data_IF_004074821771
#
_entry.id   IF_004074821771
#
_cell.length_a   1.000
_cell.length_b   1.000
_cell.length_c   1.000
_cell.angle_alpha   90.00
_cell.angle_beta   90.00
_cell.angle_gamma   90.00
#
_symmetry.space_group_name_H-M   'P 1'
#
loop_
_entity.id
_entity.type
_entity.pdbx_description
1 polymer ?
#
# COMPACT_ATOMS: atom_id res chain seq x y z
N UNK A 1 -19.01 -73.92 -17.72
CA UNK A 1 -18.97 -72.85 -17.06
C UNK A 1 -18.02 -71.70 -18.33
N UNK A 2 -18.59 -70.37 -18.81
CA UNK A 2 -17.87 -69.27 -20.02
C UNK A 2 -17.79 -68.18 -18.42
N UNK A 3 -17.17 -67.80 -18.44
CA UNK A 3 -16.72 -66.50 -17.64
C UNK A 3 -16.06 -65.45 -18.59
N UNK A 4 -17.13 -64.43 -18.14
CA UNK A 4 -17.32 -62.95 -18.97
C UNK A 4 -16.92 -62.33 -18.05
N UNK A 5 -15.47 -61.90 -18.34
CA UNK A 5 -14.73 -60.76 -17.91
C UNK A 5 -14.81 -59.85 -18.62
N UNK A 6 -16.14 -58.71 -18.59
CA UNK A 6 -15.90 -57.23 -18.86
C UNK A 6 -14.84 -56.10 -18.81
N UNK A 7 -13.99 -55.64 -19.57
CA UNK A 7 -12.44 -55.20 -19.41
C UNK A 7 -12.97 -53.28 -19.37
N UNK A 8 -13.44 -52.95 -17.44
CA UNK A 8 -13.70 -51.54 -17.58
C UNK A 8 -12.62 -50.79 -18.10
N UNK A 9 -12.45 -49.88 -19.24
CA UNK A 9 -11.67 -48.79 -19.37
C UNK A 9 -11.81 -47.64 -18.27
N UNK A 10 -11.34 -47.42 -17.31
CA UNK A 10 -11.41 -45.79 -16.55
C UNK A 10 -11.02 -44.63 -17.54
N UNK A 11 -11.59 -43.48 -18.06
CA UNK A 11 -11.13 -42.42 -18.19
C UNK A 11 -10.37 -41.51 -16.76
N UNK A 12 -8.79 -41.31 -17.17
CA UNK A 12 -8.58 -40.22 -16.43
C UNK A 12 -9.05 -39.01 -17.27
N UNK A 13 -9.76 -37.89 -16.78
CA UNK A 13 -10.44 -36.87 -16.86
C UNK A 13 -8.77 -35.77 -16.36
N UNK A 14 -7.95 -35.54 -16.60
CA UNK A 14 -6.86 -34.37 -16.78
C UNK A 14 -8.02 -33.52 -16.31
N UNK A 15 -7.94 -32.66 -14.85
CA UNK A 15 -8.22 -31.61 -14.91
C UNK A 15 -7.13 -30.59 -14.72
N UNK A 16 -6.98 -30.05 -15.81
CA UNK A 16 -5.97 -28.47 -16.08
C UNK A 16 -6.80 -27.61 -15.18
N UNK A 17 -5.86 -27.60 -13.86
CA UNK A 17 -6.00 -26.07 -12.98
C UNK A 17 -5.55 -24.92 -13.69
N UNK A 18 -6.11 -24.49 -14.09
CA UNK A 18 -6.25 -22.83 -14.53
C UNK A 18 -5.36 -22.64 -13.34
N UNK A 19 -4.12 -21.80 -13.03
CA UNK A 19 -3.62 -21.32 -11.67
C UNK A 19 -4.75 -19.79 -12.02
N UNK A 20 -4.84 -19.44 -10.79
CA UNK A 20 -5.92 -18.22 -10.75
C UNK A 20 -4.85 -17.09 -11.29
N UNK A 21 -5.13 -16.22 -12.38
CA UNK A 21 -4.47 -15.35 -12.82
C UNK A 21 -5.30 -14.36 -11.83
N UNK A 22 -4.33 -13.75 -11.10
CA UNK A 22 -5.16 -12.47 -9.74
C UNK A 22 -5.16 -11.67 -10.86
N UNK A 23 -6.59 -11.24 -11.58
CA UNK A 23 -6.61 -9.72 -11.83
C UNK A 23 -7.10 -9.11 -11.24
N UNK A 24 -6.24 -8.77 -9.98
CA UNK A 24 -6.48 -7.24 -9.26
C UNK A 24 -6.77 -6.23 -9.79
N UNK A 25 -7.69 -5.48 -8.97
CA UNK A 25 -7.90 -3.98 -9.24
C UNK A 25 -7.06 -3.44 -7.82
N UNK A 26 -6.19 -2.19 -8.30
CA UNK A 26 -5.40 -1.56 -7.22
C UNK A 26 -5.92 -0.12 -7.13
N UNK A 27 -6.31 0.16 -6.24
CA UNK A 27 -6.70 1.34 -6.19
C UNK A 27 -5.87 2.74 -5.46
N UNK A 28 -5.49 3.58 -5.82
CA UNK A 28 -4.85 4.69 -5.19
C UNK A 28 -5.65 5.59 -4.95
N UNK A 29 -5.53 5.93 -3.21
CA UNK A 29 -6.07 7.41 -2.64
C UNK A 29 -5.94 8.68 -3.76
N UNK A 30 -6.94 9.32 -4.01
CA UNK A 30 -6.82 10.93 -4.22
C UNK A 30 -7.61 11.47 -3.18
N UNK A 31 -8.22 11.14 -2.08
CA UNK A 31 -8.78 12.01 -1.12
C UNK A 31 -8.43 12.52 0.00
N UNK A 32 -7.42 11.45 1.00
CA UNK A 32 -6.52 12.21 1.98
C UNK A 32 -4.92 12.74 1.28
N UNK A 33 -4.93 11.92 0.44
CA UNK A 33 -3.45 12.78 -0.36
C UNK A 33 -4.04 13.72 -1.54
N UNK A 34 -4.23 14.74 -1.40
CA UNK A 34 -5.32 15.73 -2.95
C UNK A 34 -4.16 16.77 -3.55
N UNK A 35 -2.72 16.86 -3.51
CA UNK A 35 -2.59 17.71 -3.67
C UNK A 35 -2.68 18.22 -5.44
N UNK A 36 -2.32 19.49 -5.86
CA UNK A 36 -2.67 20.36 -6.88
C UNK A 36 -1.04 21.31 -7.63
N UNK A 37 -0.99 21.52 -8.50
CA UNK A 37 -0.27 21.96 -9.00
C UNK A 37 -0.68 22.59 -10.28
N UNK A 38 0.21 23.69 -10.69
CA UNK A 38 -0.49 24.22 -11.95
C UNK A 38 0.42 23.64 -13.35
N UNK A 39 -0.34 23.63 -14.39
CA UNK A 39 0.31 23.19 -15.40
C UNK A 39 0.87 23.88 -16.24
N UNK A 40 1.30 23.63 -17.41
CA UNK A 40 1.95 24.40 -18.43
C UNK A 40 1.42 25.37 -18.69
N UNK A 41 -0.31 25.31 -18.66
CA UNK A 41 -1.26 25.66 -19.64
C UNK A 41 -2.14 26.75 -18.21
N UNK A 42 -1.79 26.55 -17.12
CA UNK A 42 -2.03 27.59 -16.09
C UNK A 42 -3.35 26.49 -15.58
N UNK A 43 -3.87 25.20 -15.73
CA UNK A 43 -4.78 24.73 -15.44
C UNK A 43 -4.17 24.45 -13.98
N UNK A 44 -5.24 23.66 -13.04
CA UNK A 44 -4.88 23.04 -11.70
C UNK A 44 -4.99 21.70 -11.89
N UNK A 45 -4.20 20.79 -12.24
CA UNK A 45 -4.16 19.45 -12.21
C UNK A 45 -4.04 18.87 -10.69
N UNK A 46 -4.54 17.76 -10.26
CA UNK A 46 -4.03 17.00 -9.22
C UNK A 46 -2.58 16.09 -10.05
N UNK A 47 -2.03 15.73 -8.92
CA UNK A 47 -0.55 14.87 -8.75
C UNK A 47 -0.10 14.17 -7.75
N UNK A 48 1.61 13.85 -7.55
CA UNK A 48 1.50 13.45 -6.46
C UNK A 48 1.14 12.06 -6.39
N UNK A 49 1.67 11.24 -6.40
CA UNK A 49 1.53 9.12 -6.02
C UNK A 49 0.50 9.10 -7.03
N UNK A 50 0.24 9.77 -8.09
CA UNK A 50 -1.17 8.91 -9.02
C UNK A 50 -0.24 7.86 -10.00
N UNK A 51 -1.25 7.06 -10.26
CA UNK A 51 -0.71 6.24 -11.49
C UNK A 51 -0.37 7.10 -12.79
N UNK A 52 -0.98 8.45 -13.16
CA UNK A 52 -0.60 9.23 -14.23
C UNK A 52 0.84 9.97 -14.08
N UNK A 53 1.20 9.88 -13.04
CA UNK A 53 2.07 11.12 -12.54
C UNK A 53 3.31 10.27 -12.95
N UNK A 54 4.40 10.62 -13.84
CA UNK A 54 5.60 10.45 -14.42
C UNK A 54 6.35 10.78 -14.26
N UNK A 55 6.60 12.13 -13.40
CA UNK A 55 7.60 12.56 -12.07
C UNK A 55 8.13 11.81 -11.57
N UNK A 56 9.29 11.95 -10.66
CA UNK A 56 9.44 11.20 -9.52
C UNK A 56 8.78 11.49 -8.44
N UNK A 57 7.85 12.48 -8.43
CA UNK A 57 6.78 12.10 -7.37
C UNK A 57 5.38 11.51 -7.51
N UNK A 58 5.57 11.02 -8.70
CA UNK A 58 4.38 9.91 -9.49
C UNK A 58 4.39 8.54 -8.78
N UNK A 59 3.24 7.43 -9.22
CA UNK A 59 3.22 5.98 -8.73
C UNK A 59 3.20 5.42 -10.13
N UNK A 60 3.54 6.16 -11.39
CA UNK A 60 3.45 5.24 -12.46
C UNK A 60 4.49 3.81 -12.73
N UNK A 61 5.53 4.37 -12.09
CA UNK A 61 6.46 3.15 -11.85
C UNK A 61 5.53 1.84 -11.02
N UNK A 62 5.07 2.05 -10.02
CA UNK A 62 4.66 1.71 -8.94
C UNK A 62 3.40 0.66 -9.57
N UNK A 63 2.29 1.33 -10.72
CA UNK A 63 1.67 1.19 -11.33
C UNK A 63 1.92 0.15 -12.27
N UNK A 64 3.26 0.25 -12.98
CA UNK A 64 3.86 -0.48 -14.35
C UNK A 64 4.29 -1.67 -13.74
N UNK A 65 4.62 -1.80 -12.01
CA UNK A 65 5.28 -2.76 -11.87
C UNK A 65 3.41 -3.94 -11.06
N UNK A 66 2.51 -3.31 -10.53
CA UNK A 66 1.08 -4.32 -10.50
C UNK A 66 0.95 -4.48 -12.14
N UNK A 67 0.45 -3.79 -13.12
CA UNK A 67 0.16 -4.23 -14.00
C UNK A 67 1.40 -5.67 -15.33
N UNK A 68 2.43 -5.08 -14.92
CA UNK A 68 3.33 -6.46 -15.01
C UNK A 68 2.95 -7.65 -14.30
N UNK A 69 2.59 -7.26 -12.92
CA UNK A 69 2.32 -8.84 -11.69
C UNK A 69 1.08 -8.95 -12.22
N UNK A 70 0.08 -8.51 -13.13
CA UNK A 70 -1.01 -9.17 -13.49
C UNK A 70 -2.54 -8.88 -12.78
N UNK A 71 -2.21 -7.11 -12.37
CA UNK A 71 -3.69 -6.35 -12.45
C UNK A 71 -4.08 -5.94 -13.31
N UNK A 72 -5.55 -6.22 -13.42
CA UNK A 72 -6.14 -6.16 -14.39
C UNK A 72 -6.54 -4.21 -14.77
N UNK A 73 -6.48 -3.89 -13.82
CA UNK A 73 -6.76 -2.56 -13.72
C UNK A 73 -6.13 -1.66 -12.36
N UNK A 74 -5.92 -0.06 -12.93
CA UNK A 74 -5.21 0.88 -11.57
C UNK A 74 -6.41 1.64 -11.96
N UNK A 75 -6.94 2.29 -10.52
CA UNK A 75 -8.06 3.16 -10.13
C UNK A 75 -7.58 4.26 -9.64
N UNK A 76 -8.10 5.46 -9.30
CA UNK A 76 -7.77 6.44 -8.69
C UNK A 76 -9.21 6.63 -7.75
N UNK A 77 -9.20 7.07 -6.36
CA UNK A 77 -10.41 7.15 -5.51
C UNK A 77 -10.25 8.55 -5.02
N UNK A 78 -11.10 9.62 -5.72
CA UNK A 78 -10.82 10.92 -5.49
C UNK A 78 -11.85 11.50 -4.60
N UNK A 79 -12.60 10.80 -3.93
CA UNK A 79 -13.50 10.65 -2.80
C UNK A 79 -13.49 9.88 -1.45
N UNK A 80 -13.76 10.32 -0.66
CA UNK A 80 -14.04 9.67 0.86
C UNK A 80 -14.38 8.22 0.55
N UNK A 81 -13.93 7.20 0.80
CA UNK A 81 -14.11 5.52 0.94
C UNK A 81 -15.58 5.25 1.96
N UNK A 82 -16.32 4.50 0.56
CA UNK A 82 -17.26 4.04 1.37
C UNK A 82 -17.40 2.54 0.58
N UNK A 83 -18.33 1.42 2.06
CA UNK A 83 -18.31 0.31 1.05
C UNK A 83 -18.59 0.14 -0.25
N UNK A 84 -19.34 1.17 -0.85
CA UNK A 84 -20.16 0.94 -2.24
C UNK A 84 -18.88 1.84 -3.19
N UNK A 85 -17.79 2.39 -2.90
CA UNK A 85 -17.06 2.55 -4.12
C UNK A 85 -15.25 1.56 -3.74
N UNK A 86 -15.03 1.03 -2.38
CA UNK A 86 -14.38 0.47 -2.08
C UNK A 86 -14.59 -1.49 -3.04
N UNK A 87 -16.13 -1.41 -3.31
CA UNK A 87 -16.77 -2.43 -4.18
C UNK A 87 -15.93 -3.01 -4.97
N UNK A 88 -15.47 -4.10 -5.48
CA UNK A 88 -14.58 -4.18 -6.22
C UNK A 88 -12.96 -3.43 -6.67
N UNK A 89 -12.42 -3.25 -5.18
CA UNK A 89 -10.96 -2.99 -5.21
C UNK A 89 -10.43 -3.99 -4.42
N UNK A 90 -9.32 -4.73 -4.98
CA UNK A 90 -8.83 -5.75 -4.15
C UNK A 90 -7.63 -5.57 -3.13
N UNK A 91 -6.74 -4.17 -3.56
CA UNK A 91 -5.65 -3.63 -2.95
C UNK A 91 -6.23 -2.23 -3.48
N UNK A 92 -6.10 -1.68 -2.20
CA UNK A 92 -6.18 0.33 -1.88
C UNK A 92 -4.81 0.69 -0.97
N UNK A 93 -4.66 1.90 -1.44
CA UNK A 93 -3.40 2.62 -1.27
C UNK A 93 -3.65 4.05 -0.81
N UNK A 94 -3.18 4.30 0.22
CA UNK A 94 -2.75 5.49 0.79
C UNK A 94 -1.86 5.97 1.60
N UNK A 95 -1.39 6.85 1.14
CA UNK A 95 -0.11 7.19 0.95
C UNK A 95 -0.04 8.98 1.45
N UNK A 96 0.50 9.68 2.44
CA UNK A 96 1.03 10.47 2.26
C UNK A 96 -0.11 11.41 2.80
N UNK A 97 -1.02 11.52 3.84
CA UNK A 97 -2.22 12.20 3.52
C UNK A 97 -1.70 13.61 4.04
N UNK A 98 -2.09 14.51 3.46
CA UNK A 98 -1.64 16.18 3.36
C UNK A 98 -2.32 16.64 4.85
N UNK A 99 -1.15 16.94 4.98
CA UNK A 99 -1.37 18.53 5.96
C UNK A 99 -1.63 19.59 5.37
N UNK A 100 -1.96 21.03 6.17
CA UNK A 100 -2.35 22.08 5.69
C UNK A 100 -1.13 22.69 4.93
N UNK A 101 -0.11 22.10 5.25
CA UNK A 101 1.33 22.83 4.27
C UNK A 101 1.46 22.27 2.61
N UNK A 102 0.56 20.71 2.33
CA UNK A 102 0.41 20.61 1.11
C UNK A 102 -0.76 21.18 0.70
N UNK A 103 -1.76 20.85 1.31
CA UNK A 103 -3.11 21.45 0.90
C UNK A 103 -3.67 22.21 2.25
N UNK A 104 -4.06 23.56 1.44
CA UNK A 104 -4.75 23.94 2.31
C UNK A 104 -6.20 24.01 3.11
N UNK A 105 -6.65 22.48 2.22
CA UNK A 105 -8.11 22.44 2.87
C UNK A 105 -8.11 20.90 2.68
N UNK A 106 -7.22 20.48 3.65
CA UNK A 106 -7.02 18.45 4.08
C UNK A 106 -8.25 17.96 4.03
N UNK A 107 -8.53 17.09 3.45
CA UNK A 107 -9.26 15.98 3.82
C UNK A 107 -8.60 14.88 5.52
N UNK A 108 -9.49 15.53 6.38
CA UNK A 108 -8.77 14.27 7.30
C UNK A 108 -9.25 13.67 7.41
N UNK A 109 -8.50 11.95 7.44
CA UNK A 109 -9.08 11.25 8.00
C UNK A 109 -9.94 11.10 9.35
N UNK A 110 -10.97 10.13 9.54
CA UNK A 110 -11.95 10.18 10.46
C UNK A 110 -12.35 9.23 11.00
N UNK A 111 -12.87 8.51 12.04
CA UNK A 111 -13.47 7.61 12.75
C UNK A 111 -14.41 6.39 11.64
N UNK A 112 -15.67 7.38 11.16
CA UNK A 112 -16.45 6.55 10.31
C UNK A 112 -15.90 6.28 9.07
N UNK A 113 -14.95 6.70 8.82
CA UNK A 113 -14.32 6.10 7.29
C UNK A 113 -12.87 5.20 8.24
N UNK A 114 -12.47 5.43 8.62
CA UNK A 114 -11.24 4.45 9.26
C UNK A 114 -12.07 3.38 9.44
N UNK A 115 -13.48 2.87 9.84
CA UNK A 115 -13.85 1.87 10.24
C UNK A 115 -14.46 1.11 9.01
N UNK A 116 -15.06 2.30 7.70
CA UNK A 116 -15.10 1.59 6.49
C UNK A 116 -14.32 0.92 5.75
N UNK A 117 -13.05 1.68 6.65
CA UNK A 117 -11.44 0.80 5.36
C UNK A 117 -11.25 -0.47 6.23
N UNK A 118 -11.65 -0.77 7.81
CA UNK A 118 -11.25 -1.68 8.01
C UNK A 118 -12.28 -2.85 8.09
N UNK A 119 -13.45 -2.63 7.40
CA UNK A 119 -14.70 -3.20 7.57
C UNK A 119 -14.52 -3.94 6.23
N UNK A 120 -13.61 -3.30 5.41
CA UNK A 120 -13.06 -4.10 3.77
C UNK A 120 -12.53 -4.68 4.02
N UNK A 121 -10.94 -4.30 4.67
CA UNK A 121 -10.23 -5.41 4.94
C UNK A 121 -10.24 -6.79 5.68
N UNK A 122 -11.26 -6.26 6.38
CA UNK A 122 -11.47 -7.75 6.83
C UNK A 122 -12.73 -8.38 6.47
N UNK A 123 -13.07 -7.73 5.08
CA UNK A 123 -13.88 -8.34 4.15
C UNK A 123 -13.14 -9.11 3.03
N UNK A 124 -11.44 -9.28 3.01
CA UNK A 124 -10.46 -9.69 2.52
C UNK A 124 -9.53 -8.80 1.67
N UNK A 125 -10.10 -7.04 1.52
CA UNK A 125 -9.47 -6.29 1.20
C UNK A 125 -7.92 -6.17 1.79
N UNK A 126 -6.95 -5.74 0.40
CA UNK A 126 -5.76 -5.77 1.09
C UNK A 126 -5.17 -4.00 1.28
N UNK A 127 -4.85 -4.04 2.51
CA UNK A 127 -5.14 -2.33 2.84
C UNK A 127 -2.97 -2.14 2.46
N UNK A 128 -2.37 -1.20 2.00
CA UNK A 128 -1.30 -0.64 1.82
C UNK A 128 -1.03 0.67 1.95
N UNK A 129 -0.68 1.41 3.42
CA UNK A 129 -0.69 2.08 3.88
C UNK A 129 1.08 2.97 3.82
N UNK A 130 1.15 4.19 3.49
CA UNK A 130 2.75 4.63 3.03
C UNK A 130 2.59 5.57 3.75
N UNK A 131 2.89 5.84 5.36
CA UNK A 131 3.11 7.56 5.82
C UNK A 131 4.28 8.28 5.37
N UNK A 132 4.66 9.44 6.07
CA UNK A 132 5.80 9.94 5.82
C UNK A 132 6.25 10.71 7.50
N UNK A 133 7.13 11.54 7.62
CA UNK A 133 7.42 12.25 8.94
C UNK A 133 6.69 13.26 9.43
N UNK A 134 5.88 13.34 10.76
CA UNK A 134 4.85 14.58 11.14
C UNK A 134 5.18 15.94 10.27
N UNK A 135 6.18 16.12 9.66
CA UNK A 135 6.43 17.60 8.99
C UNK A 135 5.64 17.67 7.65
N UNK A 136 5.28 16.18 7.21
CA UNK A 136 5.06 16.44 5.86
C UNK A 136 3.73 15.33 5.74
N UNK A 137 3.44 14.80 6.32
CA UNK A 137 1.57 13.69 6.61
C UNK A 137 0.96 14.16 8.07
N UNK A 138 -0.33 14.36 7.90
CA UNK A 138 -1.12 14.33 8.84
C UNK A 138 -1.20 12.70 9.80
N UNK A 139 0.05 12.38 10.21
CA UNK A 139 -0.45 11.28 10.78
C UNK A 139 -1.29 11.17 12.32
N UNK A 140 -1.99 11.98 12.88
CA UNK A 140 -2.48 12.33 14.21
C UNK A 140 -3.62 11.89 13.28
N UNK A 141 -4.41 12.17 12.48
CA UNK A 141 -5.83 11.43 12.44
C UNK A 141 -5.41 9.91 11.17
N UNK A 142 -4.37 10.15 10.65
CA UNK A 142 -4.31 8.81 9.77
C UNK A 142 -4.16 7.41 11.09
N UNK A 143 -3.63 8.15 11.91
CA UNK A 143 -3.70 6.74 13.16
C UNK A 143 -4.87 6.28 13.70
N UNK A 144 -6.23 7.13 13.28
CA UNK A 144 -7.74 6.23 13.36
C UNK A 144 -8.08 5.31 12.89
N UNK A 145 -7.07 5.40 11.75
CA UNK A 145 -7.32 4.20 11.22
C UNK A 145 -6.38 3.12 11.24
N UNK A 146 -4.42 3.18 11.74
CA UNK A 146 -3.72 2.59 11.72
C UNK A 146 -4.21 1.74 13.00
N UNK A 147 -4.85 2.39 13.56
CA UNK A 147 -4.67 1.60 15.41
C UNK A 147 -5.92 0.93 15.28
N UNK A 148 -6.66 0.72 14.68
CA UNK A 148 -7.42 -0.01 13.76
C UNK A 148 -7.23 -1.82 13.47
N UNK A 149 -5.73 -1.86 13.15
CA UNK A 149 -4.50 -2.56 12.70
C UNK A 149 -3.56 -3.20 13.98
N UNK A 150 -3.79 -2.43 14.92
CA UNK A 150 -2.57 -2.72 16.24
C UNK A 150 -1.58 -1.86 15.83
N UNK A 151 -1.49 -0.74 15.22
CA UNK A 151 -0.37 0.03 15.31
C UNK A 151 -0.21 1.45 14.94
N UNK A 152 0.58 2.83 15.58
CA UNK A 152 0.40 3.96 15.00
C UNK A 152 1.58 4.37 14.38
N UNK A 153 1.96 5.25 13.60
CA UNK A 153 3.11 6.34 13.45
C UNK A 153 3.20 7.30 14.65
N UNK A 154 4.76 7.11 14.59
CA UNK A 154 5.15 8.29 15.94
C UNK A 154 5.38 9.64 15.13
N UNK A 155 5.74 10.35 15.81
CA UNK A 155 5.65 11.60 16.03
C UNK A 155 7.64 12.04 16.34
N UNK A 156 8.05 11.19 15.27
CA UNK A 156 9.35 11.36 14.96
C UNK A 156 10.46 11.06 13.93
N UNK A 157 11.48 11.06 13.55
CA UNK A 157 12.03 10.92 12.14
C UNK A 157 13.61 9.76 11.97
N UNK A 158 12.83 9.14 11.26
CA UNK A 158 14.05 7.81 10.92
C UNK A 158 14.51 7.56 9.65
N UNK A 159 15.24 7.30 9.05
CA UNK A 159 16.25 7.21 7.73
C UNK A 159 16.32 8.35 7.20
N UNK A 160 16.85 9.49 8.14
CA UNK A 160 17.21 10.45 7.54
C UNK A 160 18.49 10.72 6.96
N UNK A 161 18.32 11.24 5.70
CA UNK A 161 19.23 11.82 4.47
C UNK A 161 19.38 13.24 4.69
N UNK A 162 20.50 13.29 5.18
CA UNK A 162 20.91 14.62 5.08
C UNK A 162 21.41 15.32 4.00
N UNK A 163 22.55 15.00 3.15
CA UNK A 163 23.44 14.53 1.99
C UNK A 163 23.88 13.48 1.38
N UNK A 164 24.74 13.82 0.13
CA UNK A 164 24.83 12.31 -0.50
C UNK A 164 25.95 11.39 0.17
N UNK A 165 26.64 12.24 1.49
CA UNK A 165 27.79 11.28 1.96
C UNK A 165 27.16 10.72 2.95
N UNK A 166 25.31 11.15 3.36
CA UNK A 166 24.84 10.36 4.79
C UNK A 166 23.53 9.23 3.61
N UNK A 167 24.25 9.30 2.26
CA UNK A 167 23.16 8.73 1.62
C UNK A 167 22.50 6.95 2.04
N UNK A 168 23.50 6.33 2.84
CA UNK A 168 22.94 4.80 3.55
C UNK A 168 22.36 5.22 4.54
N UNK A 169 22.23 6.06 5.25
CA UNK A 169 21.11 6.64 6.37
C UNK A 169 19.96 5.82 6.23
N UNK A 170 19.17 6.58 4.99
CA UNK A 170 17.89 5.58 4.37
C UNK A 170 17.72 4.40 4.03
N UNK A 171 19.05 3.52 4.12
CA UNK A 171 18.75 1.99 3.55
C UNK A 171 18.19 1.23 4.86
N UNK A 172 17.80 0.38 4.21
CA UNK A 172 16.96 -0.71 5.35
C UNK A 172 17.53 -2.09 4.38
N UNK A 173 18.09 -3.18 5.22
CA UNK A 173 18.37 -4.52 4.91
C UNK A 173 17.08 -4.89 4.58
N UNK A 174 17.05 -6.14 3.55
CA UNK A 174 15.26 -6.90 3.51
C UNK A 174 15.30 -8.40 3.40
N UNK A 175 16.91 -9.01 3.67
CA UNK A 175 17.37 -10.01 3.57
C UNK A 175 16.46 -10.73 4.72
N UNK A 176 16.08 -11.90 4.28
CA UNK A 176 15.51 -12.99 5.30
C UNK A 176 13.93 -12.67 5.64
N UNK A 177 13.35 -11.49 5.18
CA UNK A 177 11.97 -11.10 5.01
C UNK A 177 11.07 -11.51 3.58
N UNK A 178 10.37 -12.18 4.10
CA UNK A 178 9.11 -13.35 3.40
C UNK A 178 8.54 -12.14 2.03
N UNK A 179 8.57 -10.73 2.19
CA UNK A 179 8.23 -9.87 1.33
C UNK A 179 9.40 -9.59 0.27
N UNK A 180 10.56 -9.68 0.53
CA UNK A 180 11.49 -9.02 -0.54
C UNK A 180 12.47 -10.55 -0.59
N UNK A 181 11.71 -11.43 -2.03
CA UNK A 181 12.78 -12.57 -2.41
C UNK A 181 14.04 -11.87 -3.15
N UNK A 182 13.80 -11.03 -3.80
CA UNK A 182 15.62 -10.41 -4.65
C UNK A 182 15.97 -9.48 -4.28
N UNK A 183 15.08 -8.48 -3.59
CA UNK A 183 15.79 -7.42 -3.04
C UNK A 183 16.46 -7.67 -2.21
N UNK A 184 17.69 -7.33 -1.79
CA UNK A 184 18.63 -7.36 -0.19
C UNK A 184 18.63 -5.93 0.42
N UNK A 185 17.93 -4.86 -0.13
CA UNK A 185 18.11 -3.51 0.62
C UNK A 185 17.15 -2.56 -0.66
N UNK A 186 16.34 -1.90 0.53
CA UNK A 186 15.75 -1.00 0.04
C UNK A 186 16.37 0.54 0.75
N UNK A 187 15.46 1.57 -0.25
CA UNK A 187 16.08 2.63 0.26
C UNK A 187 14.55 3.45 0.56
N UNK A 188 14.49 4.54 1.54
CA UNK A 188 13.30 5.24 2.16
C UNK A 188 14.24 6.48 2.87
N UNK A 189 13.49 7.61 2.24
CA UNK A 189 14.37 8.93 2.45
C UNK A 189 13.21 9.41 3.45
N UNK A 190 13.44 9.47 5.00
CA UNK A 190 12.71 10.30 6.03
C UNK A 190 11.20 9.91 6.11
N UNK A 191 10.85 9.17 7.46
CA UNK A 191 9.97 8.29 7.85
C UNK A 191 9.47 8.57 9.40
N UNK A 192 8.24 8.62 9.51
CA UNK A 192 7.96 8.34 10.76
C UNK A 192 8.04 6.67 11.18
N UNK A 193 8.88 6.09 12.73
CA UNK A 193 8.93 5.10 12.79
C UNK A 193 7.20 4.57 13.38
N UNK A 194 7.47 3.12 13.79
CA UNK A 194 5.98 2.65 13.53
C UNK A 194 6.04 2.38 15.00
N UNK A 195 5.30 2.18 15.83
CA UNK A 195 4.64 1.84 17.35
C UNK A 195 3.90 0.16 16.97
N UNK A 196 4.22 -0.62 17.25
CA UNK A 196 3.51 -1.97 16.97
C UNK A 196 2.62 -2.05 18.03
N UNK A 197 1.29 -2.21 18.41
CA UNK A 197 0.40 -2.50 19.55
C UNK A 197 -0.41 -4.45 19.08
N UNK A 198 -1.09 -4.56 20.28
CA UNK A 198 -1.55 -6.17 20.20
C UNK A 198 -0.52 -7.20 18.60
N UNK A 199 -1.24 -7.30 17.26
CA UNK A 199 -0.83 -8.98 16.57
C UNK A 199 -0.04 -8.13 15.46
N UNK A 200 -0.17 -6.66 14.97
CA UNK A 200 0.96 -6.15 13.76
C UNK A 200 2.57 -7.07 14.37
N UNK A 201 3.33 -6.74 13.09
CA UNK A 201 4.22 -7.27 13.53
C UNK A 201 5.36 -6.57 12.57
N UNK A 202 6.67 -6.32 13.23
CA UNK A 202 7.71 -5.77 12.40
C UNK A 202 8.04 -6.41 11.20
N UNK A 203 8.73 -5.91 10.46
CA UNK A 203 8.93 -6.66 8.72
C UNK A 203 10.55 -6.45 8.47
N UNK A 204 10.40 -4.47 8.42
CA UNK A 204 11.66 -3.90 8.43
C UNK A 204 12.11 -3.16 9.48
N UNK A 205 13.35 -2.57 10.15
CA UNK A 205 13.63 -2.57 10.87
C UNK A 205 14.76 -1.56 10.79
N UNK A 206 14.76 -0.20 11.38
CA UNK A 206 16.31 0.08 11.32
C UNK A 206 17.64 -0.29 12.51
N UNK A 207 18.83 -0.18 12.25
CA UNK A 207 19.95 -0.40 12.76
C UNK A 207 19.57 -0.04 14.55
N UNK A 208 18.58 0.83 15.10
CA UNK A 208 18.68 0.98 16.36
C UNK A 208 17.31 0.41 16.81
N UNK A 209 16.85 -0.50 16.01
CA UNK A 209 15.81 -1.14 16.31
C UNK A 209 13.83 -0.79 16.12
N UNK A 210 13.92 0.75 15.26
CA UNK A 210 12.83 1.39 14.94
C UNK A 210 12.07 0.50 14.02
N UNK A 211 10.87 0.14 13.85
CA UNK A 211 10.19 -0.09 13.16
C UNK A 211 9.81 0.70 11.68
N UNK A 212 10.16 0.51 10.57
CA UNK A 212 10.20 1.33 9.65
C UNK A 212 9.13 0.60 8.42
N UNK A 213 9.08 -0.60 8.75
CA UNK A 213 7.60 -1.01 7.82
C UNK A 213 7.34 -2.51 9.13
N UNK A 214 5.45 -2.60 9.30
CA UNK A 214 5.14 -3.72 9.66
C UNK A 214 3.79 -4.45 8.89
N UNK A 215 3.77 -5.12 9.23
CA UNK A 215 2.62 -6.68 8.56
C UNK A 215 1.47 -6.55 10.03
N UNK A 216 -0.09 -6.44 9.32
CA UNK A 216 -1.39 -6.86 10.03
C UNK A 216 -1.92 -7.61 9.57
N UNK A 217 -2.45 -8.58 10.33
CA UNK A 217 -3.64 -9.54 9.72
C UNK A 217 -4.76 -9.34 10.38
#
# INVERSE_FOLDING_TARGET
>A
MRSNTKKMWLLCLAFISTLPVFAQVVTVDNYYNQETKKDKQGNTIAYHYLWNDTAMTGFSILGSAFTKNGAKQLNTLSTAPTAKNLEGTDVFIIVDPDHVGDNPKPNYMNNAEASVIAEWVKAGGVLFLMGNDEQNADLEHFNLLTSKFGFTFNNDLILHVKDDDHFDDGGLKTDGQPLFKTSKYIFIKNAASINIQHTAKPLLQTADKKNAMVTAK
#
